data_IF_302265763292
#
_entry.id   IF_302265763292
#
_cell.length_a   1.000
_cell.length_b   1.000
_cell.length_c   1.000
_cell.angle_alpha   90.00
_cell.angle_beta   90.00
_cell.angle_gamma   90.00
#
_symmetry.space_group_name_H-M   'P 1'
#
loop_
_entity.id
_entity.type
_entity.pdbx_description
1 polymer ?
#
# COMPACT_ATOMS: atom_id res chain seq x y z
N UNK A 1 41.76 5.83 10.92
CA UNK A 1 41.46 6.27 9.94
C UNK A 1 40.75 7.85 10.17
N UNK A 2 40.88 8.08 9.08
CA UNK A 2 40.64 9.65 9.20
C UNK A 2 39.35 10.11 9.17
N UNK A 3 38.83 11.52 9.67
CA UNK A 3 37.29 11.58 9.48
C UNK A 3 36.64 11.78 8.05
N UNK A 4 37.68 12.13 7.34
CA UNK A 4 37.86 12.74 6.23
C UNK A 4 37.28 10.75 5.03
N UNK A 5 38.20 10.15 5.31
CA UNK A 5 37.99 8.89 4.97
C UNK A 5 36.38 8.36 5.50
N UNK A 6 35.94 8.17 6.43
CA UNK A 6 34.73 7.99 6.69
C UNK A 6 33.46 9.21 6.54
N UNK A 7 34.02 10.38 6.16
CA UNK A 7 32.96 11.08 5.08
C UNK A 7 32.59 10.68 4.13
N UNK A 8 33.83 10.17 3.04
CA UNK A 8 33.68 9.90 1.74
C UNK A 8 33.42 8.77 1.69
N UNK A 9 33.42 7.64 2.29
CA UNK A 9 32.63 6.26 2.77
C UNK A 9 31.34 6.38 2.95
N UNK A 10 31.26 7.28 3.72
CA UNK A 10 29.37 7.70 4.34
C UNK A 10 29.22 7.65 2.97
N UNK A 11 29.57 9.17 2.10
CA UNK A 11 28.94 9.55 1.10
C UNK A 11 29.21 8.53 -0.05
N UNK A 12 29.84 8.06 -0.02
CA UNK A 12 29.70 6.79 -1.51
C UNK A 12 28.72 5.50 -1.26
N UNK A 13 28.31 5.25 0.13
CA UNK A 13 27.77 4.59 0.24
C UNK A 13 25.52 4.96 0.29
N UNK A 14 25.52 6.25 0.36
CA UNK A 14 24.65 6.58 0.70
C UNK A 14 24.07 6.92 -0.58
N UNK A 15 24.86 8.01 -1.27
CA UNK A 15 24.57 9.02 -1.96
C UNK A 15 24.96 8.20 -3.45
N UNK A 16 26.16 7.69 -3.56
CA UNK A 16 26.41 7.16 -5.02
C UNK A 16 25.07 6.60 -5.37
N UNK A 17 25.26 7.13 -6.86
CA UNK A 17 23.25 7.17 -7.71
C UNK A 17 23.73 5.25 -8.01
N UNK A 18 22.92 4.80 -7.95
CA UNK A 18 22.88 3.32 -8.55
C UNK A 18 21.26 3.25 -9.57
N UNK A 19 21.14 2.29 -10.12
CA UNK A 19 20.08 2.19 -11.39
C UNK A 19 18.88 1.41 -10.89
N UNK A 20 18.24 2.02 -11.27
CA UNK A 20 16.43 2.39 -10.18
C UNK A 20 15.65 0.85 -11.11
N UNK A 21 16.68 -0.18 -11.60
CA UNK A 21 16.21 -1.41 -12.44
C UNK A 21 15.40 -2.72 -10.97
N UNK A 22 16.41 -2.21 -9.59
CA UNK A 22 16.10 -2.38 -8.21
C UNK A 22 15.27 -2.75 -7.77
N UNK A 23 14.56 -1.28 -7.79
CA UNK A 23 13.44 -0.65 -7.22
C UNK A 23 12.31 -1.06 -8.11
N UNK A 24 12.47 -0.77 -9.32
CA UNK A 24 11.55 -1.53 -10.30
C UNK A 24 11.05 -2.68 -10.38
N UNK A 25 11.72 -3.86 -10.50
CA UNK A 25 11.34 -5.29 -10.03
C UNK A 25 10.88 -5.28 -8.70
N UNK A 26 11.35 -5.02 -7.67
CA UNK A 26 10.75 -4.92 -6.38
C UNK A 26 9.37 -4.41 -6.53
N UNK A 27 8.97 -2.85 -7.16
CA UNK A 27 7.80 -2.76 -7.37
C UNK A 27 6.93 -3.96 -7.82
N UNK A 28 7.44 -4.56 -8.91
CA UNK A 28 6.22 -5.55 -9.40
C UNK A 28 6.44 -6.90 -8.47
N UNK A 29 7.47 -7.17 -7.81
CA UNK A 29 7.24 -8.55 -6.81
C UNK A 29 6.01 -8.12 -5.57
N UNK A 30 6.23 -6.84 -5.29
CA UNK A 30 5.31 -6.68 -4.06
C UNK A 30 4.06 -6.06 -4.74
N UNK A 31 3.76 -5.55 -5.92
CA UNK A 31 2.50 -5.29 -6.02
C UNK A 31 1.29 -6.72 -6.78
N UNK A 32 2.54 -7.98 -6.98
CA UNK A 32 2.07 -9.23 -7.49
C UNK A 32 1.61 -9.65 -5.48
N UNK A 33 2.38 -9.42 -4.89
CA UNK A 33 2.12 -9.73 -3.38
C UNK A 33 0.46 -9.23 -3.00
N UNK A 34 0.77 -7.44 -2.92
CA UNK A 34 -0.20 -6.95 -3.13
C UNK A 34 -1.76 -7.71 -3.42
N UNK A 35 -1.88 -7.53 -4.69
CA UNK A 35 -2.48 -8.54 -5.65
C UNK A 35 -2.87 -9.78 -4.91
N UNK A 36 -2.19 -10.83 -4.62
CA UNK A 36 -2.55 -12.07 -4.54
C UNK A 36 -3.47 -11.57 -2.65
N UNK A 37 -2.76 -10.94 -1.86
CA UNK A 37 -3.55 -10.90 -0.63
C UNK A 37 -4.80 -10.49 -0.96
N UNK A 38 -4.97 -9.31 -1.49
CA UNK A 38 -6.64 -8.94 -2.25
C UNK A 38 -7.03 -10.19 -2.21
N UNK A 39 -6.68 -10.77 -3.86
CA UNK A 39 -7.69 -11.96 -3.93
C UNK A 39 -7.77 -13.12 -2.92
N UNK A 40 -7.17 -13.39 -1.90
CA UNK A 40 -7.36 -14.19 -0.58
C UNK A 40 -7.96 -13.42 0.60
N UNK A 41 -8.39 -12.29 0.60
CA UNK A 41 -9.39 -11.66 0.99
C UNK A 41 -10.88 -11.14 0.28
N UNK A 42 -10.96 -11.48 -0.87
CA UNK A 42 -11.96 -11.37 -1.49
C UNK A 42 -13.02 -12.61 -1.37
N UNK A 43 -12.62 -13.74 -1.12
CA UNK A 43 -13.06 -14.92 -0.52
C UNK A 43 -14.34 -14.73 0.12
N UNK A 44 -13.73 -13.93 1.30
CA UNK A 44 -14.53 -13.38 2.82
C UNK A 44 -14.92 -12.11 2.56
N UNK A 45 -14.77 -11.62 1.37
CA UNK A 45 -14.93 -9.99 1.36
C UNK A 45 -16.34 -9.23 2.32
N UNK A 46 -16.94 -10.44 2.00
CA UNK A 46 -18.40 -9.78 2.64
C UNK A 46 -18.66 -9.62 4.59
N UNK A 47 -17.56 -10.73 4.62
CA UNK A 47 -17.63 -11.32 5.74
C UNK A 47 -17.03 -10.35 7.16
N UNK A 48 -15.48 -9.52 6.00
CA UNK A 48 -14.62 -8.88 6.82
C UNK A 48 -14.66 -7.18 6.78
N UNK A 49 -15.85 -6.90 5.46
CA UNK A 49 -15.68 -5.45 5.23
C UNK A 49 -17.17 -5.05 4.82
N UNK A 50 -18.09 -6.45 5.14
CA UNK A 50 -19.55 -5.76 4.49
C UNK A 50 -20.50 -4.96 5.84
N UNK A 51 -21.65 -4.58 5.13
CA UNK A 51 -22.35 -3.96 6.41
C UNK A 51 -22.65 -4.99 7.59
N UNK A 52 -22.89 -6.31 7.91
CA UNK A 52 -22.77 -7.04 8.39
C UNK A 52 -21.52 -8.23 8.77
N UNK A 53 -20.50 -7.61 8.50
CA UNK A 53 -19.11 -8.09 8.66
C UNK A 53 -19.35 -8.39 10.38
N UNK A 54 -18.58 -9.59 10.75
CA UNK A 54 -18.06 -10.64 11.96
C UNK A 54 -17.69 -9.26 12.89
N UNK A 55 -16.85 -8.40 12.52
CA UNK A 55 -16.62 -7.29 13.33
C UNK A 55 -16.93 -6.16 12.74
N UNK A 56 -18.09 -5.42 13.47
CA UNK A 56 -18.68 -3.96 13.25
C UNK A 56 -18.18 -3.36 13.46
N UNK A 57 -17.84 -2.18 12.32
CA UNK A 57 -17.13 -0.71 12.15
C UNK A 57 -16.80 -0.02 13.60
N UNK A 58 -18.40 -0.36 14.31
CA UNK A 58 -18.36 0.73 15.47
C UNK A 58 -17.19 -0.01 16.47
N UNK A 59 -17.40 -1.21 16.72
CA UNK A 59 -16.48 -1.95 17.44
C UNK A 59 -15.32 -1.91 16.49
N UNK A 60 -14.78 -1.83 15.55
CA UNK A 60 -13.42 -1.46 14.97
C UNK A 60 -12.74 0.05 15.51
N UNK A 61 -13.30 0.73 15.66
CA UNK A 61 -13.12 2.03 16.42
C UNK A 61 -12.73 1.55 17.48
N UNK A 62 -13.41 1.10 18.56
CA UNK A 62 -12.65 1.10 19.86
C UNK A 62 -11.48 0.81 19.90
N UNK A 63 -10.73 0.00 19.52
CA UNK A 63 -9.45 -0.55 18.97
C UNK A 63 -8.12 -0.01 18.07
N UNK A 64 -9.05 1.09 17.48
CA UNK A 64 -8.70 1.94 16.40
C UNK A 64 -8.40 3.21 16.87
N UNK A 65 -9.18 3.77 17.77
CA UNK A 65 -9.56 5.16 17.79
C UNK A 65 -9.92 6.05 16.99
N UNK A 66 -9.81 7.36 17.37
CA UNK A 66 -10.53 8.49 15.98
C UNK A 66 -9.18 8.78 15.46
N UNK A 67 -9.21 9.80 14.22
CA UNK A 67 -8.38 10.48 13.74
C UNK A 67 -7.36 9.72 12.43
N UNK A 68 -7.86 8.48 12.63
CA UNK A 68 -6.70 7.84 11.35
C UNK A 68 -7.28 7.86 9.96
N UNK A 69 -6.27 7.97 8.96
CA UNK A 69 -6.81 7.57 7.79
C UNK A 69 -7.68 6.57 7.20
N UNK A 70 -8.81 6.99 7.07
CA UNK A 70 -9.95 5.88 7.24
C UNK A 70 -10.96 6.46 6.60
N UNK A 71 -10.95 5.64 5.26
CA UNK A 71 -12.25 6.25 4.08
C UNK A 71 -13.81 5.87 4.56
N UNK A 72 -14.04 4.94 5.34
CA UNK A 72 -15.15 4.59 5.67
C UNK A 72 -15.89 5.43 7.49
N UNK A 73 -14.88 6.01 7.36
CA UNK A 73 -15.20 7.56 8.17
C UNK A 73 -15.90 8.46 7.82
N UNK A 74 -15.77 8.47 6.44
CA UNK A 74 -15.92 9.81 5.66
C UNK A 74 -17.05 9.06 4.57
N UNK A 75 -16.81 7.93 4.19
CA UNK A 75 -18.06 7.50 3.47
C UNK A 75 -19.19 6.63 4.24
N UNK A 76 -19.19 6.52 5.57
CA UNK A 76 -20.08 5.18 6.08
C UNK A 76 -19.44 3.86 5.70
N UNK A 77 -19.52 3.53 6.88
CA UNK A 77 -19.48 1.89 6.86
C UNK A 77 -20.42 1.25 6.15
N UNK A 78 -20.67 1.03 4.85
CA UNK A 78 -21.67 0.04 3.67
C UNK A 78 -21.36 -0.35 2.93
N UNK A 79 -21.94 -1.53 2.54
CA UNK A 79 -21.69 -2.80 1.52
C UNK A 79 -21.01 -1.80 0.28
N UNK A 80 -21.92 -0.32 0.02
CA UNK A 80 -21.42 0.05 -1.22
C UNK A 80 -20.02 0.46 -1.10
N UNK A 81 -19.65 1.41 -0.14
CA UNK A 81 -18.44 1.61 0.65
C UNK A 81 -17.29 0.70 0.59
N UNK A 82 -17.71 -0.27 0.99
CA UNK A 82 -16.33 -1.23 1.03
C UNK A 82 -16.06 -1.39 -0.32
N UNK A 83 -17.46 -2.11 -1.10
CA UNK A 83 -17.17 -2.62 -3.25
C UNK A 83 -16.21 -1.32 -3.30
N UNK A 84 -16.26 0.11 -3.40
CA UNK A 84 -15.58 1.18 -4.24
C UNK A 84 -14.44 1.30 -3.13
N UNK A 85 -13.99 1.24 -2.34
CA UNK A 85 -13.01 1.38 -1.62
C UNK A 85 -12.09 0.32 -1.90
N UNK A 86 -12.47 -1.27 -2.02
CA UNK A 86 -11.56 -2.43 -2.59
C UNK A 86 -11.23 -2.15 -3.92
N UNK A 87 -12.87 -2.20 -4.84
CA UNK A 87 -12.24 -2.04 -5.98
C UNK A 87 -11.62 -1.05 -6.99
N UNK A 88 -11.17 0.49 -5.95
CA UNK A 88 -10.13 1.11 -5.85
C UNK A 88 -8.66 0.89 -5.93
N UNK A 89 -8.78 -0.06 -4.40
CA UNK A 89 -7.78 -0.62 -4.18
C UNK A 89 -7.22 -1.52 -4.90
N UNK A 90 -7.88 -2.83 -5.79
CA UNK A 90 -7.48 -3.59 -7.11
C UNK A 90 -7.29 -2.74 -7.92
N UNK A 91 -7.67 -1.81 -8.38
CA UNK A 91 -7.47 -1.11 -9.61
C UNK A 91 -6.04 -0.48 -9.38
N UNK A 92 -5.54 0.64 -8.32
CA UNK A 92 -4.49 1.04 -7.71
C UNK A 92 -3.32 -0.08 -7.79
N UNK A 93 -3.33 -1.24 -7.01
CA UNK A 93 -2.51 -1.96 -6.98
C UNK A 93 -2.01 -2.54 -8.45
N UNK A 94 -3.13 -3.05 -9.03
CA UNK A 94 -2.67 -3.35 -10.52
C UNK A 94 -1.95 -1.84 -11.41
N UNK A 95 -2.44 -1.01 -10.84
CA UNK A 95 -1.61 0.01 -11.81
C UNK A 95 -0.43 0.16 -11.61
N UNK A 96 -0.07 0.19 -9.75
CA UNK A 96 1.32 0.59 -9.47
C UNK A 96 2.30 -1.28 -9.66
N UNK A 97 1.53 -1.98 -10.03
CA UNK A 97 2.47 -3.56 -10.39
C UNK A 97 3.16 -2.91 -12.40
N UNK A 98 2.06 -2.30 -12.87
CA UNK A 98 2.46 -2.41 -14.05
C UNK A 98 3.23 -1.05 -14.87
N UNK A 99 3.11 -0.36 -13.39
CA UNK A 99 3.58 0.64 -13.85
C UNK A 99 2.96 1.77 -14.46
N UNK A 100 1.38 2.00 -14.37
CA UNK A 100 0.34 3.02 -15.04
C UNK A 100 0.13 4.27 -13.51
N UNK A 101 0.69 5.33 -13.76
CA UNK A 101 1.00 6.47 -12.76
C UNK A 101 1.55 5.92 -11.36
N UNK A 102 2.47 5.39 -11.90
CA UNK A 102 3.29 4.80 -10.65
C UNK A 102 3.24 5.47 -9.17
N UNK A 103 3.35 6.72 -9.07
CA UNK A 103 3.40 7.75 -7.79
C UNK A 103 1.61 7.68 -7.21
N UNK A 104 1.05 8.11 -8.46
CA UNK A 104 -0.38 8.22 -7.75
C UNK A 104 -1.52 6.73 -7.55
N UNK A 105 -1.26 5.97 -8.11
CA UNK A 105 -1.30 4.24 -8.01
C UNK A 105 -0.54 3.56 -6.36
N UNK A 106 0.23 4.04 -5.94
CA UNK A 106 1.00 3.13 -4.59
C UNK A 106 0.15 4.87 -3.51
N UNK A 107 0.36 5.76 -3.72
CA UNK A 107 -0.81 7.00 -2.95
C UNK A 107 -2.34 6.02 -2.97
N UNK A 108 -2.51 5.86 -3.51
CA UNK A 108 -3.90 5.04 -3.64
C UNK A 108 -4.18 4.26 -3.27
N UNK A 109 -3.30 3.10 -3.49
CA UNK A 109 -2.89 1.68 -3.06
C UNK A 109 -2.81 1.80 -1.43
N UNK A 110 -1.70 3.12 -0.76
CA UNK A 110 -1.60 3.41 0.20
C UNK A 110 -2.98 3.53 1.43
N UNK A 111 -3.25 4.67 0.63
CA UNK A 111 -4.74 5.08 1.29
C UNK A 111 -5.75 4.26 1.43
N UNK A 112 -6.22 3.17 0.45
CA UNK A 112 -7.28 2.30 0.57
C UNK A 112 -6.97 0.92 1.48
N UNK A 113 -5.83 0.63 1.17
CA UNK A 113 -4.92 -0.74 2.00
C UNK A 113 -4.98 -0.18 3.66
N UNK A 114 -4.76 0.89 4.04
CA UNK A 114 -4.68 1.70 5.33
C UNK A 114 -6.29 1.88 5.62
N UNK A 115 -7.41 2.15 5.01
CA UNK A 115 -8.60 1.77 5.55
C UNK A 115 -9.47 0.50 5.42
N UNK A 116 -8.98 0.11 4.53
CA UNK A 116 -9.20 -1.68 4.73
C UNK A 116 -8.65 -2.24 6.27
N UNK A 117 -7.88 -2.19 6.28
CA UNK A 117 -7.33 -2.49 7.58
C UNK A 117 -7.62 -1.42 8.92
N UNK A 118 -8.08 -0.42 8.89
CA UNK A 118 -8.74 0.26 9.74
C UNK A 118 -9.97 -0.45 9.87
N UNK A 119 -10.97 -1.00 9.19
CA UNK A 119 -12.27 -1.62 8.86
C UNK A 119 -12.50 -2.62 9.56
N UNK A 120 -11.56 -3.71 9.40
CA UNK A 120 -11.03 -4.75 10.36
C UNK A 120 -9.76 -4.82 10.71
N UNK A 121 -9.41 -4.19 11.95
CA UNK A 121 -8.21 -4.65 12.40
C UNK A 121 -7.68 -5.78 13.24
N UNK A 122 -9.09 -6.80 13.24
CA UNK A 122 -8.62 -8.28 14.03
C UNK A 122 -7.74 -9.12 12.98
N UNK A 123 -8.07 -9.00 11.61
CA UNK A 123 -7.59 -9.91 10.47
C UNK A 123 -6.51 -9.76 10.44
N UNK A 124 -5.19 -8.56 11.00
CA UNK A 124 -4.36 -8.03 10.71
C UNK A 124 -2.96 -9.00 11.45
N UNK A 125 -1.81 -9.35 10.32
CA UNK A 125 -0.77 -9.83 10.94
C UNK A 125 0.82 -8.60 10.59
N UNK A 126 1.52 -8.95 10.64
CA UNK A 126 3.16 -8.31 10.75
C UNK A 126 3.13 -7.99 9.19
N UNK A 127 2.33 -9.02 8.40
CA UNK A 127 2.60 -8.71 6.49
C UNK A 127 2.16 -7.45 6.76
N UNK A 128 0.95 -7.43 7.25
CA UNK A 128 0.01 -6.33 6.54
C UNK A 128 0.58 -5.01 7.12
N UNK A 129 1.62 -4.77 8.33
CA UNK A 129 1.85 -3.55 8.73
C UNK A 129 3.11 -3.68 7.97
N UNK A 130 4.17 -4.53 7.80
CA UNK A 130 5.00 -4.04 6.38
C UNK A 130 4.46 -3.87 4.75
N UNK A 131 2.93 -4.05 4.41
CA UNK A 131 2.87 -3.56 3.34
C UNK A 131 2.38 -2.02 3.22
N UNK A 132 1.84 -1.56 4.94
CA UNK A 132 1.42 0.09 4.63
C UNK A 132 2.96 0.96 4.48
N UNK A 133 4.08 0.00 5.62
CA UNK A 133 5.28 0.75 5.52
C UNK A 133 6.26 0.73 4.08
N UNK A 134 5.87 -0.45 3.59
CA UNK A 134 6.29 -0.43 1.82
C UNK A 134 5.74 0.70 0.99
N UNK A 135 4.32 0.39 0.73
CA UNK A 135 3.84 1.32 0.10
C UNK A 135 3.87 2.87 0.28
N UNK A 136 4.06 3.13 1.31
CA UNK A 136 4.51 4.14 1.97
C UNK A 136 5.86 4.71 1.54
N UNK A 137 6.59 4.12 1.71
CA UNK A 137 8.05 4.58 1.07
C UNK A 137 8.30 4.20 -0.16
N UNK A 138 7.49 3.76 -1.37
CA UNK A 138 7.14 3.32 -2.86
C UNK A 138 6.49 4.97 -3.19
N UNK A 139 5.75 5.09 -2.57
CA UNK A 139 4.74 6.34 -2.85
C UNK A 139 6.29 8.20 -2.94
N UNK A 140 7.06 7.68 -2.43
CA UNK A 140 8.22 8.72 -2.73
C UNK A 140 9.73 8.36 -3.63
N UNK A 141 9.73 6.67 -4.04
CA UNK A 141 10.91 6.43 -4.35
C UNK A 141 10.71 6.92 -6.00
N UNK A 142 11.49 6.53 -6.80
CA UNK A 142 12.01 6.63 -8.54
C UNK A 142 11.40 5.15 -9.11
N UNK A 143 10.30 4.38 -8.46
CA UNK A 143 9.74 3.36 -8.78
C UNK A 143 9.15 2.99 -10.50
N UNK A 144 9.07 4.22 -10.95
CA UNK A 144 8.35 4.34 -12.25
C UNK A 144 9.16 4.51 -13.35
N UNK A 145 10.76 4.63 -12.64
CA UNK A 145 11.41 5.43 -13.99
C UNK A 145 12.06 4.08 -14.81
N UNK A 146 11.65 2.77 -14.89
CA UNK A 146 12.10 1.80 -15.02
C UNK A 146 11.16 0.41 -15.43
N UNK A 147 11.02 -0.41 -16.27
CA UNK A 147 9.78 -1.57 -16.37
C UNK A 147 8.55 -1.18 -16.10
N UNK A 148 7.77 0.21 -16.65
CA UNK A 148 6.93 1.31 -16.22
C UNK A 148 6.16 1.17 -17.48
N UNK A 149 4.85 1.25 -17.41
CA UNK A 149 4.02 2.13 -18.53
C UNK A 149 4.18 3.22 -18.44
N UNK A 150 4.63 4.11 -17.59
CA UNK A 150 4.64 5.17 -17.61
C UNK A 150 5.73 5.81 -18.40
N UNK A 151 6.84 5.25 -18.89
CA UNK A 151 7.62 5.00 -20.48
C UNK A 151 6.80 5.24 -21.16
N UNK A 152 6.10 4.85 -21.57
CA UNK A 152 5.31 5.09 -22.98
C UNK A 152 4.77 6.24 -23.54
N UNK A 153 4.84 7.13 -22.50
CA UNK A 153 4.35 8.16 -23.13
C UNK A 153 6.14 9.25 -23.35
#
# INVERSE_FOLDING_TARGET
MTLQAIRNAWNDFFFTKQPVTGIAVFRICFGLVLILNALFLLAGFSDWFGSHAIVQYSTALTFTGTGRINLFSILGASDSSAYLIYGTHLIAIVGLTLGLWTRSSAVVAFITLVSLHHRDPLILNSGDTAMRVILFLLMFSRAGDAFSLDRWR
#
